data_IF_193581244555
#
_entry.id   IF_193581244555
#
_cell.length_a   1.000
_cell.length_b   1.000
_cell.length_c   1.000
_cell.angle_alpha   90.00
_cell.angle_beta   90.00
_cell.angle_gamma   90.00
#
_symmetry.space_group_name_H-M   'P 1'
#
loop_
_entity.id
_entity.type
_entity.pdbx_description
1 polymer ?
#
# COMPACT_ATOMS: atom_id res chain seq x y z
N UNK A 1 11.24 12.44 -5.91
CA UNK A 1 9.73 11.87 -5.99
C UNK A 1 9.45 10.88 -6.88
N UNK A 2 9.14 9.88 -6.90
CA UNK A 2 8.71 8.63 -8.02
C UNK A 2 6.67 8.53 -7.47
N UNK A 3 6.37 8.92 -8.41
CA UNK A 3 4.75 8.14 -7.99
C UNK A 3 4.36 6.93 -8.64
N UNK A 4 3.21 6.45 -8.25
CA UNK A 4 3.21 4.92 -9.09
C UNK A 4 1.47 4.55 -8.71
N UNK A 5 0.81 4.56 -9.94
CA UNK A 5 -0.39 4.03 -9.98
C UNK A 5 -0.84 3.04 -10.44
N UNK A 6 -1.34 2.17 -9.70
CA UNK A 6 -2.01 0.40 -9.66
C UNK A 6 -1.09 -0.18 -10.74
N UNK A 7 0.38 -0.09 -10.41
CA UNK A 7 1.61 -0.63 -11.32
C UNK A 7 1.57 -2.47 -11.15
N UNK A 8 1.11 -3.23 -10.03
CA UNK A 8 1.10 -4.01 -9.70
C UNK A 8 -0.48 -4.81 -10.49
N UNK A 9 -0.81 -4.35 -11.12
CA UNK A 9 -2.35 -5.25 -11.45
C UNK A 9 -2.10 -5.80 -12.94
N UNK A 10 -2.37 -7.24 -12.62
CA UNK A 10 -1.95 -8.48 -13.99
C UNK A 10 -1.15 -9.14 -13.34
N UNK A 11 0.47 -8.42 -12.54
CA UNK A 11 1.40 -9.22 -12.00
C UNK A 11 1.25 -10.74 -10.93
N UNK A 12 1.92 -12.14 -11.65
CA UNK A 12 2.19 -13.20 -10.78
C UNK A 12 2.63 -12.87 -9.24
N UNK A 13 2.78 -13.50 -8.40
CA UNK A 13 3.22 -13.69 -6.81
C UNK A 13 4.50 -13.23 -7.22
N UNK A 14 5.13 -14.02 -8.09
CA UNK A 14 6.79 -13.43 -8.54
C UNK A 14 7.00 -12.50 -8.81
N UNK A 15 6.50 -11.93 -9.92
CA UNK A 15 6.44 -10.63 -10.65
C UNK A 15 6.68 -9.62 -9.57
N UNK A 16 5.35 -9.47 -8.31
CA UNK A 16 5.15 -8.75 -7.43
C UNK A 16 6.30 -8.38 -6.53
N UNK A 17 6.80 -9.77 -6.00
CA UNK A 17 7.72 -9.66 -5.18
C UNK A 17 9.04 -8.83 -5.77
N UNK A 18 9.56 -9.55 -7.10
CA UNK A 18 10.18 -8.68 -7.81
C UNK A 18 9.99 -7.04 -7.76
N UNK A 19 9.07 -6.69 -7.98
CA UNK A 19 8.19 -5.34 -8.12
C UNK A 19 8.95 -4.61 -6.79
N UNK A 20 8.82 -5.20 -5.75
CA UNK A 20 8.76 -5.01 -4.24
C UNK A 20 10.45 -4.69 -3.83
N UNK A 21 11.03 -5.53 -4.66
CA UNK A 21 12.91 -5.26 -4.31
C UNK A 21 13.40 -4.35 -5.48
N UNK A 22 12.28 -4.01 -6.43
CA UNK A 22 12.80 -2.98 -7.14
C UNK A 22 12.71 -1.34 -6.82
N UNK A 23 11.20 -1.41 -6.00
CA UNK A 23 10.76 -0.02 -5.24
C UNK A 23 11.60 -0.46 -4.08
N UNK A 24 12.20 -1.36 -3.31
CA UNK A 24 13.13 -1.32 -2.18
C UNK A 24 14.60 -0.86 -2.27
N UNK A 25 15.33 -0.97 -3.75
CA UNK A 25 16.16 -0.77 -4.30
C UNK A 25 16.24 1.02 -4.31
N UNK A 26 15.55 1.52 -5.01
CA UNK A 26 15.24 2.77 -5.37
C UNK A 26 14.87 3.77 -4.01
N UNK A 27 14.70 3.02 -3.36
CA UNK A 27 14.08 3.86 -1.86
C UNK A 27 15.75 4.30 -1.16
N UNK A 28 16.52 3.16 -1.49
CA UNK A 28 17.88 2.82 -0.65
C UNK A 28 18.50 4.06 -1.30
N UNK A 29 18.76 4.13 -2.93
CA UNK A 29 19.07 5.31 -3.39
C UNK A 29 18.52 7.17 -3.29
N UNK A 30 17.73 6.96 -1.81
CA UNK A 30 17.33 8.15 -1.37
C UNK A 30 15.77 8.60 -2.41
N UNK A 31 15.48 7.47 -3.07
CA UNK A 31 14.06 8.19 -3.70
C UNK A 31 12.75 8.04 -3.20
N UNK A 32 12.65 9.27 -2.57
CA UNK A 32 11.09 8.93 -1.91
C UNK A 32 9.73 8.63 -2.81
N UNK A 33 9.50 7.37 -2.67
CA UNK A 33 7.86 6.84 -3.32
C UNK A 33 6.92 7.33 -2.68
N UNK A 34 5.93 7.64 -3.61
CA UNK A 34 4.30 7.32 -3.66
C UNK A 34 3.31 6.54 -4.24
N UNK A 35 2.90 5.16 -3.57
CA UNK A 35 2.68 4.39 -4.26
C UNK A 35 1.01 4.21 -4.05
N UNK A 36 0.08 3.88 -5.05
CA UNK A 36 -1.25 3.26 -4.83
C UNK A 36 -1.25 2.01 -5.85
N UNK A 37 -1.95 1.27 -4.38
CA UNK A 37 -2.39 -0.18 -4.71
C UNK A 37 -3.32 -0.48 -4.58
N UNK A 38 -3.97 -1.15 -4.67
CA UNK A 38 -5.00 -1.93 -4.25
C UNK A 38 -4.83 -3.68 -3.71
N UNK A 39 -3.15 -3.76 -4.36
CA UNK A 39 -2.64 -5.00 -3.41
C UNK A 39 -2.12 -4.77 -2.11
N UNK A 40 -2.58 -4.90 -1.38
CA UNK A 40 -2.67 -4.40 -0.16
C UNK A 40 -1.56 -5.35 0.49
N UNK A 41 -1.24 -6.40 0.55
CA UNK A 41 -0.09 -7.48 1.13
C UNK A 41 1.17 -6.90 0.07
N UNK A 42 1.47 -6.16 -0.87
CA UNK A 42 2.42 -5.72 -1.59
C UNK A 42 2.73 -4.42 -0.90
N UNK A 43 1.72 -4.07 -0.84
CA UNK A 43 2.12 -2.77 -0.18
C UNK A 43 2.49 -2.78 1.49
N UNK A 44 2.32 -3.70 2.17
CA UNK A 44 2.68 -3.56 3.55
C UNK A 44 4.42 -4.46 3.19
N UNK A 45 4.80 -5.06 2.32
CA UNK A 45 6.60 -5.01 2.14
C UNK A 45 7.60 -4.16 2.29
N UNK A 46 6.89 -3.14 1.91
CA UNK A 46 7.85 -1.77 1.55
C UNK A 46 7.68 -0.38 2.11
N UNK A 47 6.00 -0.78 2.50
CA UNK A 47 5.47 0.68 2.93
C UNK A 47 6.00 1.11 4.40
N UNK A 48 6.50 2.20 4.46
CA UNK A 48 6.76 2.83 6.03
C UNK A 48 5.40 3.68 6.71
N UNK A 49 4.57 3.87 5.89
CA UNK A 49 3.54 4.88 6.14
C UNK A 49 2.08 4.75 4.90
N UNK A 50 1.08 4.42 5.70
CA UNK A 50 0.34 3.71 5.05
C UNK A 50 -1.02 4.94 4.64
N UNK A 51 -1.87 5.32 3.94
CA UNK A 51 -2.83 5.77 3.67
C UNK A 51 -3.71 5.28 3.07
N UNK A 52 -5.46 5.34 3.88
CA UNK A 52 -6.09 4.72 3.12
C UNK A 52 -7.62 5.91 3.48
N UNK A 53 -7.99 6.10 1.91
CA UNK A 53 -9.21 6.84 1.67
C UNK A 53 -10.28 6.48 1.14
N UNK A 54 -11.49 6.89 1.94
CA UNK A 54 -12.82 5.94 1.35
C UNK A 54 -13.92 7.54 0.74
N UNK A 55 -14.21 7.48 -0.23
CA UNK A 55 -15.52 8.87 -0.96
C UNK A 55 -14.82 9.91 -0.85
N UNK A 56 -13.40 9.81 -1.32
CA UNK A 56 -12.61 10.81 -1.37
C UNK A 56 -12.03 11.84 -0.11
N UNK A 57 -12.14 11.12 1.16
CA UNK A 57 -11.50 11.37 2.42
C UNK A 57 -10.71 10.22 2.83
N UNK A 58 -9.34 10.99 3.49
CA UNK A 58 -8.74 10.06 4.54
C UNK A 58 -9.53 9.54 5.55
N UNK A 59 -9.50 8.43 5.66
CA UNK A 59 -10.08 7.30 6.82
C UNK A 59 -9.17 7.28 8.05
N UNK A 60 -7.60 6.92 7.34
CA UNK A 60 -6.99 6.55 8.26
C UNK A 60 -4.98 7.19 7.42
N UNK A 61 -4.61 6.78 8.51
CA UNK A 61 -3.08 7.70 7.86
C UNK A 61 -1.98 7.11 8.85
N UNK A 62 -1.23 6.46 8.48
CA UNK A 62 0.12 6.57 9.98
C UNK A 62 1.02 5.10 9.29
N UNK A 63 1.23 4.60 10.50
CA UNK A 63 2.02 3.05 10.55
C UNK A 63 1.26 1.77 9.80
N UNK A 64 1.45 1.26 8.93
CA UNK A 64 0.53 0.20 7.96
C UNK A 64 -0.07 -0.83 9.48
N UNK A 65 0.26 -1.42 10.27
CA UNK A 65 -0.56 -2.30 11.18
C UNK A 65 -1.41 -1.56 11.96
N UNK A 66 -1.10 0.00 12.22
CA UNK A 66 -2.41 0.64 13.01
C UNK A 66 -3.44 0.53 12.05
N UNK A 67 -2.98 1.07 10.39
CA UNK A 67 -4.05 1.47 9.57
C UNK A 67 -4.80 0.58 9.55
N UNK A 68 -4.26 -0.61 8.98
CA UNK A 68 -5.07 -2.36 9.01
C UNK A 68 -5.85 -2.54 9.99
N UNK A 69 -5.21 -1.92 11.39
CA UNK A 69 -5.88 -2.46 12.76
C UNK A 69 -7.37 -1.48 12.66
N UNK A 70 -7.07 0.12 12.04
CA UNK A 70 -8.79 1.00 12.44
C UNK A 70 -9.58 0.03 11.81
N UNK A 71 -10.74 0.04 13.04
CA UNK A 71 -12.38 -0.18 12.51
C UNK A 71 -12.99 0.18 10.93
N UNK A 72 -12.66 1.65 10.76
CA UNK A 72 -13.42 2.09 9.65
C UNK A 72 -12.56 1.87 8.58
N UNK A 73 -11.21 1.46 8.55
CA UNK A 73 -10.57 0.79 7.14
C UNK A 73 -11.26 -0.76 6.95
N UNK A 74 -11.03 -1.44 8.41
CA UNK A 74 -11.97 -2.72 8.24
C UNK A 74 -13.26 -2.51 7.70
N UNK A 75 -13.63 -1.93 8.10
CA UNK A 75 -15.37 -1.78 7.74
C UNK A 75 -15.25 -1.42 6.22
N UNK A 76 -14.84 -0.06 5.75
CA UNK A 76 -14.79 0.31 4.34
C UNK A 76 -13.66 -0.74 3.22
N UNK A 77 -12.83 -1.46 3.68
CA UNK A 77 -11.78 -2.02 3.17
C UNK A 77 -12.01 -3.50 2.85
N UNK A 78 -12.02 -4.15 4.23
CA UNK A 78 -11.49 -5.81 4.47
C UNK A 78 -12.45 -6.25 4.53
N UNK A 79 -13.53 -5.78 4.39
CA UNK A 79 -15.44 -6.30 5.25
C UNK A 79 -15.50 -6.63 6.68
N UNK A 80 -15.95 -6.00 7.19
CA UNK A 80 -16.34 -5.76 8.80
C UNK A 80 -17.45 -7.02 8.88
N UNK A 81 -17.23 -8.77 9.40
CA UNK A 81 -18.04 -9.69 9.69
C UNK A 81 -19.13 -9.15 10.06
N UNK A 82 -20.34 -9.53 9.46
CA UNK A 82 -21.75 -9.90 10.14
C UNK A 82 -21.38 -10.89 10.51
#
# INVERSE_FOLDING_TARGET
>A
VLLLDEIGGGLTDGEAAELVETIRVLHQRGISIVWIEHIVHVLLQVANRLVCMDAGQVIADGNPQEVLANATVVDAYLGGGK
#
